data_IF_424716593851
#
_entry.id   IF_424716593851
#
_cell.length_a   1.000
_cell.length_b   1.000
_cell.length_c   1.000
_cell.angle_alpha   90.00
_cell.angle_beta   90.00
_cell.angle_gamma   90.00
#
_symmetry.space_group_name_H-M   'P 1'
#
loop_
_entity.id
_entity.type
_entity.pdbx_description
1 polymer ?
#
# COMPACT_ATOMS: atom_id res chain seq x y z
N UNK A 1 -7.89 19.98 -33.66
CA UNK A 1 -7.24 19.91 -32.48
C UNK A 1 -8.47 18.44 -31.91
N UNK A 2 -7.13 17.91 -31.60
CA UNK A 2 -7.62 16.48 -30.96
C UNK A 2 -8.18 16.72 -29.23
N UNK A 3 -9.47 15.87 -28.85
CA UNK A 3 -10.31 16.02 -27.68
C UNK A 3 -8.99 14.81 -26.98
N UNK A 4 -9.01 16.02 -25.53
CA UNK A 4 -8.52 15.46 -24.75
C UNK A 4 -9.05 15.06 -23.52
N UNK A 5 -9.13 13.28 -23.64
CA UNK A 5 -9.99 12.11 -23.24
C UNK A 5 -9.61 12.42 -21.55
N UNK A 6 -10.11 13.51 -20.95
CA UNK A 6 -9.56 13.64 -19.24
C UNK A 6 -10.66 12.39 -18.79
N UNK A 7 -10.33 10.73 -18.86
CA UNK A 7 -11.34 10.04 -18.17
C UNK A 7 -11.26 10.29 -16.68
N UNK A 8 -12.59 10.85 -16.40
CA UNK A 8 -13.28 11.58 -15.32
C UNK A 8 -13.38 10.16 -15.08
N UNK A 9 -13.00 8.94 -14.43
CA UNK A 9 -13.50 7.72 -13.38
C UNK A 9 -13.25 8.47 -12.02
N UNK A 10 -14.01 9.12 -11.45
CA UNK A 10 -14.35 9.32 -9.99
C UNK A 10 -14.39 7.58 -9.54
N UNK A 11 -14.06 6.94 -9.70
CA UNK A 11 -13.75 5.81 -9.12
C UNK A 11 -14.24 5.62 -7.43
N UNK A 12 -15.58 5.36 -7.20
CA UNK A 12 -15.59 6.01 -5.51
C UNK A 12 -14.95 4.81 -4.51
N UNK A 13 -13.73 5.35 -4.39
CA UNK A 13 -12.77 4.90 -3.42
C UNK A 13 -13.30 4.49 -1.85
N UNK A 14 -13.36 2.85 -1.85
CA UNK A 14 -13.97 2.97 -0.43
C UNK A 14 -12.53 3.28 0.81
N UNK A 15 -13.09 4.18 1.21
CA UNK A 15 -12.42 4.77 2.46
C UNK A 15 -12.33 3.74 3.96
N UNK A 16 -13.13 2.94 3.87
CA UNK A 16 -13.83 2.22 4.99
C UNK A 16 -12.13 1.27 5.20
N UNK A 17 -11.91 1.25 6.31
CA UNK A 17 -10.66 0.02 6.84
C UNK A 17 -11.66 -1.23 6.73
N UNK A 18 -11.04 -2.23 6.45
CA UNK A 18 -11.33 -3.86 6.20
C UNK A 18 -11.32 -4.45 7.45
N UNK A 19 -11.52 -4.02 8.70
CA UNK A 19 -11.36 -4.60 10.12
C UNK A 19 -11.74 -5.64 10.45
N UNK A 20 -12.90 -6.71 9.69
CA UNK A 20 -12.73 -8.09 9.86
C UNK A 20 -11.20 -8.86 9.41
N UNK A 21 -11.00 -8.26 7.68
CA UNK A 21 -9.95 -8.91 7.19
C UNK A 21 -8.94 -8.95 7.90
N UNK A 22 -8.54 -7.61 8.65
CA UNK A 22 -7.19 -7.32 9.61
C UNK A 22 -6.99 -8.26 10.84
N UNK A 23 -7.97 -8.00 11.66
CA UNK A 23 -8.38 -9.18 12.71
C UNK A 23 -8.34 -10.63 12.44
N UNK A 24 -9.03 -11.21 11.26
CA UNK A 24 -8.41 -12.76 10.22
C UNK A 24 -7.03 -12.79 10.32
N UNK A 25 -5.95 -12.17 9.55
CA UNK A 25 -4.81 -11.90 9.12
C UNK A 25 -3.42 -11.87 10.50
N UNK A 26 -4.21 -11.20 11.18
CA UNK A 26 -3.41 -11.45 12.64
C UNK A 26 -3.56 -12.42 13.33
N UNK A 27 -5.21 -13.20 13.97
CA UNK A 27 -5.21 -14.57 14.12
C UNK A 27 -4.90 -15.48 13.34
N UNK A 28 -4.22 -15.52 12.22
CA UNK A 28 -4.05 -16.27 11.17
C UNK A 28 -2.44 -16.80 11.80
N UNK A 29 -1.49 -15.27 12.05
CA UNK A 29 -0.30 -15.01 12.27
C UNK A 29 -0.02 -15.61 13.43
N UNK A 30 -0.44 -14.94 14.63
CA UNK A 30 -0.49 -15.05 15.99
C UNK A 30 -1.58 -15.37 16.49
N UNK A 31 -1.80 -16.16 17.15
CA UNK A 31 -3.28 -17.44 17.31
C UNK A 31 -3.49 -16.87 19.08
N UNK A 32 -2.59 -16.39 19.68
CA UNK A 32 -2.32 -16.17 21.21
C UNK A 32 -2.28 -14.59 20.85
N UNK A 33 -2.19 -13.62 20.09
CA UNK A 33 -2.66 -12.09 20.17
C UNK A 33 -4.07 -11.86 20.49
N UNK A 34 -4.02 -10.85 21.41
CA UNK A 34 -5.41 -10.37 21.26
C UNK A 34 -4.79 -8.57 20.91
N UNK A 35 -5.52 -8.15 20.55
CA UNK A 35 -5.87 -6.89 19.53
C UNK A 35 -6.81 -6.00 20.70
N UNK A 36 -6.48 -4.80 21.37
CA UNK A 36 -7.02 -3.95 22.34
C UNK A 36 -8.18 -3.49 21.22
N UNK A 37 -9.66 -2.69 21.74
CA UNK A 37 -10.46 -2.55 20.98
C UNK A 37 -9.58 -1.05 19.94
N UNK A 38 -10.23 -0.52 19.20
CA UNK A 38 -9.60 -0.07 17.70
C UNK A 38 -8.28 -0.02 17.44
N UNK A 39 -7.25 -0.59 18.60
CA UNK A 39 -5.70 -1.10 17.61
C UNK A 39 -5.76 -1.52 16.09
N UNK A 40 -6.65 -2.32 15.80
CA UNK A 40 -6.83 -2.63 14.21
C UNK A 40 -6.95 -1.21 13.36
N UNK A 41 -7.46 -0.17 13.40
CA UNK A 41 -7.48 1.11 12.91
C UNK A 41 -6.11 1.97 12.69
N UNK A 42 -5.28 1.37 13.96
CA UNK A 42 -3.77 1.80 13.99
C UNK A 42 -3.09 1.01 12.87
N UNK A 43 -3.33 -0.17 12.80
CA UNK A 43 -2.47 -1.33 12.01
C UNK A 43 -2.95 -0.66 10.98
N UNK A 44 -4.39 -0.24 10.18
CA UNK A 44 -4.50 0.09 9.04
C UNK A 44 -3.87 1.15 8.52
N UNK A 45 -3.67 2.14 9.62
CA UNK A 45 -2.60 3.21 9.25
C UNK A 45 -1.53 2.81 8.77
N UNK A 46 -0.67 2.52 9.66
CA UNK A 46 0.67 1.48 9.16
C UNK A 46 0.61 0.85 7.68
N UNK A 47 -0.27 0.33 7.69
CA UNK A 47 -0.51 -0.48 6.05
C UNK A 47 -0.54 0.88 5.01
N UNK A 48 -1.46 1.49 5.16
CA UNK A 48 -1.55 2.67 4.04
C UNK A 48 -0.58 3.81 4.40
N UNK A 49 0.23 3.84 5.01
CA UNK A 49 1.79 4.40 5.14
C UNK A 49 2.89 3.92 4.37
N UNK A 50 2.85 2.43 4.53
CA UNK A 50 3.99 1.35 3.68
C UNK A 50 3.24 1.36 2.72
N UNK A 51 1.98 1.49 1.80
CA UNK A 51 1.86 1.17 0.61
C UNK A 51 1.76 2.74 -0.18
N UNK A 52 2.01 3.68 0.65
CA UNK A 52 2.38 5.24 0.45
C UNK A 52 3.63 5.24 -0.21
N UNK A 53 4.98 4.98 1.22
CA UNK A 53 6.41 4.73 0.80
C UNK A 53 6.50 3.76 -0.25
N UNK A 54 5.74 3.17 -0.26
CA UNK A 54 6.09 1.99 -1.91
C UNK A 54 5.93 2.30 -2.85
N UNK A 55 4.85 3.31 -3.15
CA UNK A 55 4.22 3.65 -4.04
C UNK A 55 5.47 4.86 -4.90
N UNK A 56 5.88 5.38 -3.74
CA UNK A 56 6.80 6.73 -4.18
C UNK A 56 8.08 6.11 -4.37
N UNK A 57 8.72 5.13 -3.40
CA UNK A 57 10.01 4.20 -4.06
C UNK A 57 10.06 3.83 -5.41
N UNK A 58 8.92 3.65 -5.54
CA UNK A 58 8.37 2.39 -6.79
C UNK A 58 8.80 3.21 -7.82
N UNK A 59 7.73 4.67 -7.61
CA UNK A 59 7.97 5.99 -9.07
C UNK A 59 9.21 6.07 -8.69
N UNK A 60 10.29 6.53 -7.81
CA UNK A 60 11.60 6.58 -8.41
C UNK A 60 12.23 5.74 -8.83
N UNK A 61 12.04 4.45 -8.87
CA UNK A 61 12.85 3.65 -9.48
C UNK A 61 12.48 3.51 -10.82
N UNK A 62 11.35 3.41 -11.44
CA UNK A 62 10.54 4.04 -12.83
C UNK A 62 11.22 4.97 -13.18
N UNK A 63 11.64 6.51 -12.53
CA UNK A 63 11.54 7.28 -13.35
C UNK A 63 13.32 7.14 -13.80
N UNK A 64 13.90 6.67 -12.38
CA UNK A 64 15.59 6.14 -12.30
C UNK A 64 15.93 5.26 -14.35
N UNK A 65 15.21 4.29 -14.32
CA UNK A 65 14.87 3.54 -15.06
C UNK A 65 14.13 3.97 -16.81
N UNK A 66 13.90 5.14 -16.45
CA UNK A 66 13.14 6.02 -17.94
C UNK A 66 11.84 5.40 -18.13
N UNK A 67 11.15 4.58 -17.59
CA UNK A 67 10.05 4.42 -17.57
C UNK A 67 8.47 4.92 -17.62
N UNK A 68 8.32 4.97 -18.19
CA UNK A 68 6.58 5.86 -18.05
C UNK A 68 5.55 5.18 -17.36
N UNK A 69 6.01 3.14 -16.74
CA UNK A 69 4.96 3.06 -16.21
C UNK A 69 5.63 2.20 -15.03
N UNK A 70 5.00 1.89 -14.27
CA UNK A 70 5.79 1.30 -13.29
C UNK A 70 5.76 -0.37 -12.99
N UNK A 71 6.85 -0.84 -13.38
CA UNK A 71 6.45 -2.86 -13.77
C UNK A 71 6.92 -3.41 -12.23
N UNK A 72 7.17 -4.56 -12.63
CA UNK A 72 7.16 -5.68 -10.99
C UNK A 72 8.35 -5.72 -11.07
N UNK A 73 9.54 -4.86 -11.45
CA UNK A 73 10.54 -5.20 -11.07
C UNK A 73 11.15 -3.71 -9.93
N UNK A 74 10.39 -2.66 -10.46
CA UNK A 74 10.56 -1.50 -9.97
C UNK A 74 10.12 -1.75 -8.47
N UNK A 75 8.40 -2.55 -8.37
CA UNK A 75 8.01 -2.71 -7.02
C UNK A 75 8.72 -4.05 -6.20
N UNK A 76 8.99 -4.83 -7.31
CA UNK A 76 9.83 -5.50 -6.05
C UNK A 76 11.63 -5.07 -5.49
N UNK A 77 12.13 -4.28 -5.99
CA UNK A 77 13.05 -3.34 -6.04
C UNK A 77 12.79 -2.24 -5.20
N UNK A 78 11.87 -1.71 -4.52
CA UNK A 78 11.38 -1.10 -3.39
C UNK A 78 10.65 -1.13 -2.74
N UNK A 79 10.28 -2.57 -2.96
CA UNK A 79 9.36 -3.88 -1.66
C UNK A 79 10.78 -4.11 -0.90
N UNK A 80 11.41 -4.47 -1.36
CA UNK A 80 13.05 -4.96 -0.49
C UNK A 80 13.56 -3.97 0.46
N UNK A 81 13.42 -2.35 0.42
CA UNK A 81 13.94 -1.22 0.76
C UNK A 81 12.85 -0.86 2.13
N UNK A 82 11.47 -0.73 1.63
CA UNK A 82 10.74 -0.36 2.27
C UNK A 82 9.98 -1.21 3.33
N UNK A 83 10.63 -3.08 3.14
CA UNK A 83 9.60 -4.09 4.26
C UNK A 83 11.29 -3.87 5.22
N UNK A 84 12.39 -3.55 4.76
CA UNK A 84 13.32 -2.98 5.47
C UNK A 84 13.46 -1.83 6.77
N UNK A 85 12.69 -0.69 6.02
CA UNK A 85 12.49 0.19 6.79
C UNK A 85 11.49 -0.05 7.80
N UNK A 86 10.12 -0.87 7.31
CA UNK A 86 9.20 -1.01 8.29
C UNK A 86 9.58 -1.82 9.41
N UNK A 87 10.01 -2.74 9.46
CA UNK A 87 11.09 -3.26 10.56
C UNK A 87 10.55 -2.25 11.65
N UNK A 88 9.52 -3.11 12.80
CA UNK A 88 9.90 -2.41 14.48
C UNK A 88 11.08 -2.66 15.29
#
# INVERSE_FOLDING_TARGET
MAPSTTVLQRKLIKRKAPRGFLKLVFKRQKPHLHLTTNSDLLVHLNCLLFVHRLAEESRANACENKCGIIKKDHVLAAAKVILKKSRG
#
